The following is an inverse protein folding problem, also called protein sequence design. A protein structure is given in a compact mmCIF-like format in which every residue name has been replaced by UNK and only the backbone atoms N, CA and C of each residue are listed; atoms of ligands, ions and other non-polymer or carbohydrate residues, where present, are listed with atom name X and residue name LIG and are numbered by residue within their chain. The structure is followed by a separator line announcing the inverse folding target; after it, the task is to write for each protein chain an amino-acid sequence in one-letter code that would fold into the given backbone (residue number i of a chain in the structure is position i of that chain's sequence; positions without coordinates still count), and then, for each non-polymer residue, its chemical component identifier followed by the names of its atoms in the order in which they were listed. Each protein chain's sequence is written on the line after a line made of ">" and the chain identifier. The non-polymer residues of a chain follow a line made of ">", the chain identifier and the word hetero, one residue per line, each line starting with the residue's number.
data_IF_897346582133
#
_entry.id   IF_897346582133
#
_cell.length_a   1.000
_cell.length_b   1.000
_cell.length_c   1.000
_cell.angle_alpha   90.00
_cell.angle_beta   90.00
_cell.angle_gamma   90.00
#
_symmetry.space_group_name_H-M   'P 1'
#
loop_
_entity.id
_entity.type
_entity.pdbx_description
1 polymer ?
#
# COMPACT_ATOMS: atom_id res chain seq x y z
N UNK A 1 -12.89 -7.98 -19.96
CA UNK A 1 -12.49 -8.19 -18.18
C UNK A 1 -13.05 -6.69 -17.51
N UNK A 2 -13.88 -6.87 -17.05
CA UNK A 2 -15.00 -5.65 -16.10
C UNK A 2 -14.05 -5.20 -15.56
N UNK A 3 -13.52 -3.71 -15.47
CA UNK A 3 -13.05 -2.58 -15.06
C UNK A 3 -13.56 -2.65 -13.62
N UNK A 4 -12.61 -2.17 -12.26
CA UNK A 4 -13.37 -2.15 -10.96
C UNK A 4 -13.68 -0.49 -11.06
N UNK A 5 -14.64 -0.38 -10.79
CA UNK A 5 -15.38 0.55 -10.73
C UNK A 5 -14.67 1.92 -9.51
N UNK A 6 -14.50 3.17 -9.82
CA UNK A 6 -14.09 4.20 -9.59
C UNK A 6 -14.63 4.33 -8.21
N UNK A 7 -15.90 4.03 -7.44
CA UNK A 7 -16.49 3.66 -6.35
C UNK A 7 -15.52 2.33 -5.59
N UNK A 8 -15.55 1.37 -5.94
CA UNK A 8 -14.56 0.41 -5.50
C UNK A 8 -13.03 0.35 -5.52
N UNK A 9 -12.22 1.28 -6.53
CA UNK A 9 -11.15 1.41 -6.07
C UNK A 9 -10.75 2.73 -5.18
N UNK A 10 -12.03 3.83 -5.02
CA UNK A 10 -12.10 4.89 -3.49
C UNK A 10 -12.35 3.74 -2.26
N UNK A 11 -12.68 2.66 -2.12
CA UNK A 11 -12.75 1.46 -1.25
C UNK A 11 -11.03 0.97 -1.00
N UNK A 12 -11.33 -0.09 -2.32
CA UNK A 12 -9.79 -0.82 -2.18
C UNK A 12 -8.47 -0.24 -1.92
N UNK A 13 -8.20 1.15 -2.23
CA UNK A 13 -6.86 1.91 -2.11
C UNK A 13 -6.80 2.12 -0.70
N UNK A 14 -7.18 2.70 0.13
CA UNK A 14 -7.43 3.07 1.67
C UNK A 14 -7.17 1.60 2.24
N UNK A 15 -7.80 0.37 1.69
CA UNK A 15 -7.48 -0.80 2.82
C UNK A 15 -5.66 -1.28 2.15
N UNK A 16 -5.62 -1.12 1.15
CA UNK A 16 -4.32 -1.37 0.47
C UNK A 16 -3.06 -0.55 1.53
N UNK A 17 -3.42 0.45 1.16
CA UNK A 17 -2.26 1.87 1.95
C UNK A 17 -2.79 1.27 3.50
N UNK A 18 -3.57 0.57 4.08
CA UNK A 18 -3.50 0.38 5.59
C UNK A 18 -3.00 -0.92 5.97
N UNK A 19 -2.75 -1.91 5.05
CA UNK A 19 -2.20 -2.99 5.06
C UNK A 19 -0.45 -2.95 5.12
N UNK A 20 -0.15 -1.78 3.60
CA UNK A 20 0.78 -1.17 3.49
C UNK A 20 1.40 -0.77 4.54
N UNK A 21 1.09 0.08 5.46
CA UNK A 21 1.47 1.01 7.15
C UNK A 21 1.89 0.12 7.54
N UNK A 22 0.58 -1.11 8.19
CA UNK A 22 0.83 -2.40 9.01
C UNK A 22 2.16 -2.83 8.90
N UNK A 23 2.24 -3.49 7.55
CA UNK A 23 3.50 -4.10 7.22
C UNK A 23 4.97 -3.82 7.78
N UNK A 24 4.96 -1.96 7.06
CA UNK A 24 6.04 -1.29 7.41
C UNK A 24 6.25 -0.77 9.27
N UNK A 25 5.12 -0.86 10.11
CA UNK A 25 5.16 -1.37 10.62
C UNK A 25 6.10 -2.38 11.54
N UNK A 26 5.19 -3.51 10.80
CA UNK A 26 6.58 -4.69 11.23
C UNK A 26 7.76 -4.87 10.78
N UNK A 27 8.35 -4.45 9.65
CA UNK A 27 9.30 -4.03 9.21
C UNK A 27 10.09 -3.05 9.95
N UNK A 28 9.74 -2.41 10.71
CA UNK A 28 10.36 -1.04 11.81
C UNK A 28 10.63 -2.15 12.96
N UNK A 29 9.52 -2.83 13.43
CA UNK A 29 9.75 -4.02 14.90
C UNK A 29 11.15 -4.54 14.34
N UNK A 30 10.84 -5.28 13.50
CA UNK A 30 12.03 -6.09 13.21
C UNK A 30 13.32 -5.64 13.09
N UNK A 31 13.40 -4.50 12.36
CA UNK A 31 14.88 -3.09 12.27
C UNK A 31 15.59 -2.72 13.19
N UNK A 32 14.30 -2.54 14.57
CA UNK A 32 14.71 -2.01 16.00
C UNK A 32 15.07 -3.20 16.82
N UNK A 33 14.94 -3.94 16.35
CA UNK A 33 15.16 -6.44 16.76
C UNK A 33 16.68 -6.31 16.20
N UNK A 34 17.41 -5.42 15.69
CA UNK A 34 18.43 -5.85 14.72
C UNK A 34 19.68 -6.36 15.58
N UNK A 35 20.06 -6.51 16.89
CA UNK A 35 20.74 -6.84 17.78
C UNK A 35 21.65 -8.15 17.44
N UNK A 36 19.92 -8.89 17.40
CA UNK A 36 19.99 -10.28 17.40
C UNK A 36 19.35 -10.88 15.92
N UNK A 37 19.67 -10.47 15.23
CA UNK A 37 19.06 -11.10 13.59
C UNK A 37 19.90 -12.26 13.18
N UNK A 38 19.37 -13.49 13.76
CA UNK A 38 19.89 -14.71 13.07
C UNK A 38 19.41 -14.97 11.65
N UNK A 39 20.08 -15.96 10.84
CA UNK A 39 19.74 -15.51 9.37
C UNK A 39 18.10 -16.06 9.30
N UNK A 40 17.30 -16.51 9.96
CA UNK A 40 16.37 -16.86 10.26
C UNK A 40 14.91 -15.27 9.72
N UNK A 41 15.59 -14.74 10.85
CA UNK A 41 14.79 -12.99 10.82
C UNK A 41 15.57 -12.32 9.72
N UNK A 42 16.54 -12.32 9.83
CA UNK A 42 17.36 -11.51 7.97
C UNK A 42 16.82 -12.37 6.97
N UNK A 43 15.94 -13.92 6.65
CA UNK A 43 15.24 -14.22 5.46
C UNK A 43 13.31 -13.60 5.85
N UNK A 44 13.19 -13.18 7.07
CA UNK A 44 11.66 -13.27 7.21
C UNK A 44 11.86 -11.22 6.91
N UNK A 45 12.60 -10.73 7.54
CA UNK A 45 12.25 -9.44 6.77
C UNK A 45 12.88 -9.25 5.45
N UNK A 46 13.80 -9.57 4.91
CA UNK A 46 13.95 -10.13 3.08
C UNK A 46 12.37 -10.37 2.55
N UNK A 47 11.69 -11.02 3.21
CA UNK A 47 10.63 -11.83 2.64
C UNK A 47 9.18 -10.82 2.56
N UNK A 48 9.26 -9.76 4.17
CA UNK A 48 8.51 -9.19 4.11
C UNK A 48 9.00 -7.44 3.45
N UNK A 49 10.13 -7.28 3.11
CA UNK A 49 10.33 -6.15 2.29
C UNK A 49 9.93 -6.47 0.44
N UNK A 50 9.99 -7.82 0.08
CA UNK A 50 9.27 -8.04 -0.81
C UNK A 50 7.72 -7.88 -1.52
N UNK A 51 7.79 -8.13 0.40
CA UNK A 51 5.95 -8.31 0.18
C UNK A 51 5.31 -7.02 -0.03
N UNK A 52 6.16 -5.70 0.63
CA UNK A 52 5.42 -5.16 0.84
C UNK A 52 6.11 -3.97 -0.39
N UNK A 53 7.07 -4.00 -1.42
CA UNK A 53 7.22 -3.34 -2.47
C UNK A 53 6.04 -4.08 -3.76
N UNK A 54 5.88 -5.26 -3.52
CA UNK A 54 4.52 -5.92 -4.27
C UNK A 54 3.17 -5.34 -4.31
N UNK A 55 3.01 -4.74 -2.83
CA UNK A 55 1.57 -4.09 -2.56
C UNK A 55 1.98 -2.46 -3.30
N UNK A 56 3.01 -2.20 -2.91
CA UNK A 56 3.26 -0.50 -3.85
C UNK A 56 3.40 -1.18 -5.04
N UNK A 57 3.49 -1.47 -5.65
CA UNK A 57 3.20 -2.05 -7.22
C UNK A 57 2.02 -1.83 -7.33
N UNK A 58 0.95 -2.71 -6.90
CA UNK A 58 -0.81 -2.90 -6.78
C UNK A 58 -1.27 -1.79 -6.42
N UNK A 59 -0.69 -0.73 -5.58
CA UNK A 59 -1.64 0.22 -5.32
C UNK A 59 -0.56 1.79 -6.35
N UNK A 60 0.40 1.27 -6.84
CA UNK A 60 0.24 2.27 -7.82
C UNK A 60 -0.19 2.12 -9.41
N UNK A 61 -0.42 0.99 -9.34
CA UNK A 61 -1.15 0.10 -10.65
C UNK A 61 -2.96 1.07 -10.53
N UNK A 62 -3.24 0.86 -8.63
CA UNK A 62 -4.76 1.18 -8.69
C UNK A 62 -4.73 2.93 -8.59
N UNK A 63 -3.63 3.83 -8.01
CA UNK A 63 -3.47 4.88 -8.53
C UNK A 63 -4.10 5.20 -9.83
N UNK A 64 -3.13 4.78 -10.66
CA UNK A 64 -3.35 5.07 -12.23
C UNK A 64 -4.94 4.89 -13.10
N UNK A 65 -5.30 3.76 -12.73
CA UNK A 65 -6.64 3.71 -13.25
C UNK A 65 -7.90 4.80 -11.80
N UNK A 66 -7.78 5.02 -11.12
CA UNK A 66 -8.32 5.64 -9.76
C UNK A 66 -8.41 6.90 -10.67
N UNK A 67 -7.20 7.62 -10.55
CA UNK A 67 -6.62 8.86 -11.52
C UNK A 67 -7.33 9.36 -13.16
N UNK A 68 -7.21 8.57 -13.50
CA UNK A 68 -7.38 7.91 -15.13
C UNK A 68 -9.40 7.92 -15.21
N UNK A 69 -9.72 7.27 -13.88
CA UNK A 69 -11.35 7.33 -13.99
C UNK A 69 -12.00 8.53 -13.53
N UNK A 70 -11.08 9.47 -12.20
CA UNK A 70 -11.73 10.42 -11.66
C UNK A 70 -11.68 11.40 -12.67
N UNK A 71 -10.80 11.89 -14.03
CA UNK A 71 -10.76 12.76 -14.90
C UNK A 71 -11.79 12.87 -15.75
N UNK A 72 -13.33 11.72 -15.67
CA UNK A 72 -14.44 11.71 -16.35
C UNK A 72 -15.37 12.47 -15.30
N UNK A 73 -14.98 13.33 -14.16
CA UNK A 73 -16.12 14.01 -13.37
C UNK A 73 -16.62 13.68 -12.61
N UNK A 74 -16.60 12.82 -11.76
CA UNK A 74 -17.08 12.11 -10.97
C UNK A 74 -16.54 13.03 -9.61
N UNK A 75 -17.66 13.13 -8.73
CA UNK A 75 -17.07 13.54 -7.27
C UNK A 75 -16.97 12.40 -6.41
N UNK A 76 -15.56 12.30 -6.44
CA UNK A 76 -15.07 11.23 -5.32
C UNK A 76 -13.52 12.04 -4.80
N UNK A 77 -13.15 11.72 -3.47
CA UNK A 77 -12.03 12.02 -2.56
C UNK A 77 -10.97 11.74 -4.28
N UNK A 78 -9.75 12.90 -3.64
CA UNK A 78 -8.15 12.68 -4.01
C UNK A 78 -7.68 11.40 -4.01
N UNK A 79 -6.79 10.97 -4.56
CA UNK A 79 -5.77 9.60 -4.01
C UNK A 79 -4.89 10.46 -3.00
N UNK A 80 -4.58 10.98 -3.08
CA UNK A 80 -4.00 11.75 -1.57
C UNK A 80 -4.84 12.24 -0.27
N UNK A 81 -6.06 12.38 -0.65
CA UNK A 81 -7.00 12.04 0.58
C UNK A 81 -7.46 11.16 1.30
N UNK A 82 -7.31 9.59 0.37
CA UNK A 82 -7.67 7.94 0.35
C UNK A 82 -6.10 7.52 1.24
N UNK A 83 -4.85 7.55 0.93
CA UNK A 83 -3.94 7.80 1.82
C UNK A 83 -3.77 8.24 2.98
N UNK A 84 -3.94 9.45 2.64
CA UNK A 84 -3.22 10.59 3.72
C UNK A 84 -2.51 9.91 5.37
N UNK A 85 -3.96 9.37 6.11
CA UNK A 85 -3.77 8.76 7.12
C UNK A 85 -2.84 7.96 7.41
N UNK A 86 -2.26 7.20 6.16
CA UNK A 86 -1.11 6.04 6.53
C UNK A 86 0.04 5.96 6.23
N UNK A 87 0.38 8.16 6.05
CA UNK A 87 1.12 8.45 6.10
C UNK A 87 2.43 8.05 4.47
N UNK A 88 1.55 7.36 3.77
CA UNK A 88 2.25 7.07 2.46
C UNK A 88 2.40 8.12 1.57
N UNK A 89 3.34 8.85 1.52
CA UNK A 89 3.12 10.21 0.44
C UNK A 89 4.92 10.47 0.29
#
# INVERSE_FOLDING_TARGET
>A
MRSISERDLSVVIPILAAKIHDLNGELNALNASIQELDDEKIDEKCNLQETIEQYYDVLEALQAEYESALAEGINLPSYEQLIRKFELY
#
